data_IF_171877699632
#
_entry.id   IF_171877699632
#
_cell.length_a   1.000
_cell.length_b   1.000
_cell.length_c   1.000
_cell.angle_alpha   90.00
_cell.angle_beta   90.00
_cell.angle_gamma   90.00
#
_symmetry.space_group_name_H-M   'P 1'
#
loop_
_entity.id
_entity.type
_entity.pdbx_description
1 polymer ?
#
# COMPACT_ATOMS: atom_id res chain seq x y z
N UNK A 1 6.92 42.60 -9.86
CA UNK A 1 6.82 41.38 -10.02
C UNK A 1 7.28 40.47 -11.36
N UNK A 2 8.37 40.08 -11.18
CA UNK A 2 8.99 39.19 -12.75
C UNK A 2 10.12 38.37 -12.10
N UNK A 3 9.56 36.80 -11.67
CA UNK A 3 10.63 36.01 -11.34
C UNK A 3 9.39 34.24 -11.85
N UNK A 4 9.22 34.30 -13.57
CA UNK A 4 9.14 33.72 -14.19
C UNK A 4 10.77 32.98 -14.33
N UNK A 5 10.89 31.79 -13.14
CA UNK A 5 12.06 31.19 -13.43
C UNK A 5 11.12 29.43 -13.30
N UNK A 6 11.37 29.04 -14.73
CA UNK A 6 11.63 27.46 -15.01
C UNK A 6 10.29 26.81 -14.65
N UNK A 7 9.41 26.87 -15.88
CA UNK A 7 8.47 26.02 -16.15
C UNK A 7 8.62 24.42 -15.67
N UNK A 8 8.59 24.27 -14.55
CA UNK A 8 8.37 22.79 -14.85
C UNK A 8 7.14 21.90 -15.30
N UNK A 9 7.40 21.43 -16.25
CA UNK A 9 6.79 20.90 -17.07
C UNK A 9 6.58 19.16 -17.07
N UNK A 10 6.63 18.66 -16.11
CA UNK A 10 6.94 16.92 -16.25
C UNK A 10 5.69 16.52 -16.60
N UNK A 11 4.78 17.03 -17.16
CA UNK A 11 4.01 16.40 -17.99
C UNK A 11 3.59 16.84 -19.24
N UNK A 12 3.60 15.54 -19.84
CA UNK A 12 3.96 15.66 -21.67
C UNK A 12 2.45 14.57 -22.18
N UNK A 13 1.77 14.79 -23.13
CA UNK A 13 0.54 14.16 -23.61
C UNK A 13 0.53 13.95 -25.16
N UNK A 14 0.65 12.99 -25.74
CA UNK A 14 0.91 12.81 -27.50
C UNK A 14 1.94 13.61 -27.90
N UNK A 15 3.21 13.27 -27.26
CA UNK A 15 4.39 14.23 -27.40
C UNK A 15 4.42 16.04 -27.02
N UNK A 16 3.19 16.31 -26.71
CA UNK A 16 3.26 18.00 -26.19
C UNK A 16 3.47 17.71 -24.56
N UNK A 17 4.33 19.25 -24.56
CA UNK A 17 4.59 19.36 -23.56
C UNK A 17 3.72 19.79 -22.72
N UNK A 18 3.07 20.07 -21.63
CA UNK A 18 2.08 20.62 -21.07
C UNK A 18 2.40 22.09 -20.48
N UNK A 19 2.41 23.56 -20.56
CA UNK A 19 2.62 24.75 -19.88
C UNK A 19 1.39 24.80 -19.19
N UNK A 20 1.78 26.45 -18.55
CA UNK A 20 0.50 26.88 -18.03
C UNK A 20 0.36 28.01 -19.29
N UNK A 21 -0.49 27.76 -20.43
CA UNK A 21 -0.86 28.60 -21.21
C UNK A 21 -2.32 28.06 -21.90
N UNK A 22 -2.84 29.59 -22.37
CA UNK A 22 -4.62 29.38 -22.02
C UNK A 22 -4.87 28.14 -23.12
N UNK A 23 -3.73 28.15 -24.63
CA UNK A 23 -4.06 26.82 -25.73
C UNK A 23 -4.14 25.26 -24.99
N UNK A 24 -3.00 25.24 -24.37
CA UNK A 24 -2.78 24.15 -23.98
C UNK A 24 -4.13 23.51 -22.76
N UNK A 25 -4.27 24.45 -21.96
CA UNK A 25 -5.40 24.67 -21.15
C UNK A 25 -7.06 24.09 -22.22
N UNK A 26 -7.15 24.95 -23.23
CA UNK A 26 -8.34 24.18 -24.35
C UNK A 26 -8.44 23.27 -24.94
N UNK A 27 -7.03 22.79 -25.09
CA UNK A 27 -6.72 21.79 -26.29
C UNK A 27 -6.63 20.22 -25.05
N UNK A 28 -6.16 20.52 -23.74
CA UNK A 28 -5.89 19.14 -23.44
C UNK A 28 -6.48 19.39 -21.73
N UNK A 29 -6.03 20.59 -21.09
CA UNK A 29 -6.36 20.44 -19.81
C UNK A 29 -8.11 20.22 -19.38
N UNK A 30 -8.71 20.96 -20.36
CA UNK A 30 -10.03 20.78 -19.56
C UNK A 30 -10.99 19.50 -19.93
N UNK A 31 -10.27 18.47 -20.92
CA UNK A 31 -10.92 17.72 -21.90
C UNK A 31 -10.50 16.83 -20.41
N UNK A 32 -9.23 16.95 -19.53
CA UNK A 32 -9.08 15.51 -18.32
C UNK A 32 -9.40 16.31 -17.04
N UNK A 33 -9.70 17.71 -16.63
CA UNK A 33 -10.05 18.24 -15.60
C UNK A 33 -11.45 18.29 -15.16
N UNK A 34 -12.17 18.26 -16.49
CA UNK A 34 -14.47 19.00 -16.44
C UNK A 34 -14.96 17.12 -16.55
N UNK A 35 -15.36 16.94 -15.25
CA UNK A 35 -16.03 15.79 -16.00
C UNK A 35 -16.94 15.94 -17.13
N UNK A 36 -17.06 14.49 -17.65
CA UNK A 36 -17.61 14.31 -18.75
C UNK A 36 -18.97 15.01 -19.17
N UNK A 37 -20.11 14.79 -18.07
CA UNK A 37 -21.14 14.88 -17.82
C UNK A 37 -21.52 17.14 -18.07
N UNK A 38 -20.42 17.62 -18.39
CA UNK A 38 -20.24 19.05 -18.02
C UNK A 38 -19.57 19.74 -19.45
N UNK A 39 -19.02 18.23 -20.17
CA UNK A 39 -18.50 18.72 -21.33
C UNK A 39 -19.15 19.09 -22.25
N UNK A 40 -20.69 19.23 -22.15
CA UNK A 40 -21.42 19.61 -23.57
C UNK A 40 -22.02 21.27 -22.97
N UNK A 41 -21.61 21.44 -21.75
CA UNK A 41 -22.08 22.99 -21.48
C UNK A 41 -21.40 24.10 -22.61
N UNK A 42 -22.43 25.48 -22.98
CA UNK A 42 -21.91 26.13 -23.78
C UNK A 42 -20.33 26.85 -22.82
N UNK A 43 -20.02 27.09 -21.34
CA UNK A 43 -18.74 27.51 -20.72
C UNK A 43 -18.17 26.41 -20.90
N UNK A 44 -17.99 25.20 -21.14
CA UNK A 44 -17.19 24.13 -21.44
C UNK A 44 -16.62 24.79 -22.84
N UNK A 45 -17.78 24.39 -23.62
CA UNK A 45 -16.70 24.79 -25.10
C UNK A 45 -16.49 26.18 -25.96
N UNK A 46 -17.10 27.31 -25.05
CA UNK A 46 -16.59 28.26 -25.67
C UNK A 46 -16.62 29.32 -24.64
N UNK A 47 -16.39 28.92 -23.08
CA UNK A 47 -15.82 29.90 -22.32
C UNK A 47 -14.82 30.17 -21.83
N UNK A 48 -14.55 31.11 -20.94
CA UNK A 48 -12.85 31.83 -20.88
C UNK A 48 -12.77 31.18 -19.61
N UNK A 49 -10.85 31.15 -19.86
CA UNK A 49 -10.35 29.73 -18.83
C UNK A 49 -10.76 29.93 -17.12
N UNK A 50 -11.02 31.17 -16.76
CA UNK A 50 -11.55 30.92 -15.35
C UNK A 50 -12.75 30.85 -15.57
N UNK A 51 -14.12 30.40 -16.55
CA UNK A 51 -15.43 29.97 -16.57
C UNK A 51 -15.55 28.62 -16.15
N UNK A 52 -14.44 28.09 -17.08
CA UNK A 52 -14.11 26.49 -17.55
C UNK A 52 -13.33 26.01 -16.17
N UNK A 53 -12.26 26.73 -15.71
CA UNK A 53 -11.88 26.18 -13.89
C UNK A 53 -12.70 26.04 -13.26
N UNK A 54 -13.90 26.79 -13.28
CA UNK A 54 -14.71 26.68 -12.15
C UNK A 54 -15.76 25.22 -12.29
N UNK A 55 -15.61 24.33 -13.42
CA UNK A 55 -16.53 23.28 -13.71
C UNK A 55 -15.16 21.87 -13.68
N UNK A 56 -14.18 22.33 -13.17
CA UNK A 56 -13.03 21.20 -12.74
C UNK A 56 -13.55 20.50 -11.90
N UNK A 57 -13.45 19.19 -11.50
CA UNK A 57 -12.86 18.55 -10.51
C UNK A 57 -11.80 18.95 -10.14
N UNK A 58 -11.57 19.58 -8.17
CA UNK A 58 -10.67 20.26 -7.91
C UNK A 58 -9.59 19.32 -7.78
N UNK A 59 -9.64 18.01 -7.19
CA UNK A 59 -8.62 16.65 -7.50
C UNK A 59 -8.06 16.57 -8.65
N UNK A 60 -8.90 16.21 -9.88
CA UNK A 60 -8.47 16.30 -11.19
C UNK A 60 -7.55 17.61 -11.30
N UNK A 61 -8.03 18.76 -11.39
CA UNK A 61 -6.83 19.99 -11.25
C UNK A 61 -5.52 19.72 -10.43
N UNK A 62 -5.57 18.97 -9.55
CA UNK A 62 -4.60 18.95 -8.50
C UNK A 62 -3.39 18.32 -8.70
N UNK A 63 -3.89 16.97 -9.55
CA UNK A 63 -2.98 15.77 -10.09
C UNK A 63 -2.48 16.49 -11.38
N UNK A 64 -2.98 17.00 -12.29
CA UNK A 64 -2.50 17.48 -13.41
C UNK A 64 -1.21 18.58 -12.96
N UNK A 65 -1.56 19.31 -12.05
CA UNK A 65 -0.59 20.81 -11.49
C UNK A 65 0.60 19.95 -10.27
N UNK A 66 -0.14 18.81 -10.19
CA UNK A 66 1.47 18.32 -9.34
C UNK A 66 1.81 17.27 -10.45
N UNK A 67 1.79 16.94 -11.28
CA UNK A 67 2.32 15.95 -12.57
C UNK A 67 3.22 17.35 -13.34
N UNK A 68 2.71 18.15 -13.57
CA UNK A 68 2.99 19.30 -14.07
C UNK A 68 4.69 20.01 -13.07
N UNK A 69 4.37 20.16 -11.71
CA UNK A 69 5.39 20.43 -10.81
C UNK A 69 6.57 19.59 -10.52
N UNK A 70 6.19 18.13 -11.04
CA UNK A 70 7.11 16.74 -10.59
C UNK A 70 8.59 17.36 -11.75
N UNK A 71 9.94 17.00 -10.75
CA UNK A 71 11.14 16.79 -11.58
C UNK A 71 11.35 15.71 -12.68
N UNK A 72 10.42 14.66 -12.70
CA UNK A 72 10.05 13.90 -12.49
C UNK A 72 9.27 13.34 -13.70
N UNK A 73 9.52 13.12 -15.18
CA UNK A 73 8.55 12.87 -16.42
C UNK A 73 7.49 12.17 -16.55
N UNK A 74 6.41 12.72 -16.91
CA UNK A 74 5.16 11.68 -16.58
C UNK A 74 4.74 12.07 -18.51
N UNK A 75 4.65 11.11 -19.02
CA UNK A 75 4.46 10.79 -20.54
C UNK A 75 3.20 10.20 -20.49
N UNK A 76 2.30 11.04 -21.24
CA UNK A 76 1.40 9.84 -22.18
C UNK A 76 0.83 9.68 -23.14
N UNK A 77 0.49 8.50 -24.28
CA UNK A 77 0.85 8.27 -25.55
C UNK A 77 -0.18 9.24 -26.10
N UNK A 78 -1.47 9.48 -25.38
CA UNK A 78 -2.71 10.27 -25.84
C UNK A 78 -3.31 11.05 -24.66
N UNK A 79 -4.15 12.00 -24.54
CA UNK A 79 -5.09 12.20 -23.63
C UNK A 79 -6.20 11.49 -23.21
N UNK A 80 -6.46 10.27 -23.89
CA UNK A 80 -7.64 9.07 -23.54
C UNK A 80 -6.78 8.78 -22.69
N UNK A 81 -4.89 8.03 -22.79
CA UNK A 81 -4.48 7.38 -21.48
C UNK A 81 -4.11 8.39 -20.11
N UNK A 82 -3.99 9.79 -20.63
CA UNK A 82 -3.57 10.89 -18.80
C UNK A 82 -5.23 10.62 -18.46
N UNK A 83 -6.42 11.01 -18.82
CA UNK A 83 -7.78 11.17 -18.77
C UNK A 83 -8.46 9.37 -17.90
N UNK A 84 -7.47 8.42 -18.49
CA UNK A 84 -7.80 6.98 -17.65
C UNK A 84 -7.09 6.88 -16.37
N UNK A 85 -5.55 7.59 -16.33
CA UNK A 85 -4.82 7.09 -15.66
C UNK A 85 -5.67 8.25 -14.02
N UNK A 86 -5.93 9.98 -14.60
CA UNK A 86 -6.98 10.30 -13.70
C UNK A 86 -7.98 9.71 -13.08
N UNK A 87 -8.65 9.00 -14.01
CA UNK A 87 -10.02 8.62 -13.35
C UNK A 87 -9.28 7.51 -11.80
N UNK A 88 -8.47 6.33 -12.85
CA UNK A 88 -7.91 5.72 -11.88
C UNK A 88 -7.84 6.20 -10.39
N UNK A 89 -6.76 7.30 -10.81
CA UNK A 89 -6.48 8.01 -9.41
C UNK A 89 -7.80 8.21 -8.24
N UNK A 90 -8.73 8.91 -9.13
CA UNK A 90 -9.98 9.85 -8.57
C UNK A 90 -11.06 8.39 -8.35
N UNK A 91 -11.07 7.43 -8.78
CA UNK A 91 -11.54 6.35 -8.00
C UNK A 91 -10.64 5.65 -7.13
N UNK A 92 -9.72 5.65 -7.15
CA UNK A 92 -8.98 4.80 -5.96
C UNK A 92 -8.84 5.61 -4.65
N UNK A 93 -8.87 6.90 -4.30
CA UNK A 93 -8.94 8.49 -3.51
C UNK A 93 -10.51 7.71 -3.10
N UNK A 94 -11.71 7.83 -4.12
CA UNK A 94 -12.86 7.45 -3.39
C UNK A 94 -12.93 6.38 -2.31
N UNK A 95 -11.84 4.79 -3.20
CA UNK A 95 -12.29 3.71 -2.87
C UNK A 95 -11.83 3.79 -1.10
N UNK A 96 -10.59 4.28 -0.92
CA UNK A 96 -10.11 4.78 0.49
C UNK A 96 -10.54 5.75 1.24
N UNK A 97 -11.36 6.64 0.76
CA UNK A 97 -12.41 7.13 1.49
C UNK A 97 -13.51 6.43 2.02
N UNK A 98 -13.84 5.65 1.29
CA UNK A 98 -15.34 4.59 1.68
C UNK A 98 -14.39 3.59 2.44
N UNK A 99 -13.41 2.97 2.61
CA UNK A 99 -12.44 2.54 3.51
C UNK A 99 -12.64 3.10 5.08
N UNK A 100 -13.41 3.72 5.19
CA UNK A 100 -12.96 5.04 6.20
C UNK A 100 -14.59 5.48 6.97
N UNK A 101 -15.68 6.04 5.97
CA UNK A 101 -17.46 6.56 5.59
C UNK A 101 -17.75 5.67 6.46
N UNK A 102 -17.43 4.15 6.37
CA UNK A 102 -18.63 3.15 6.17
C UNK A 102 -19.63 2.67 5.38
N UNK A 103 -19.08 3.53 4.29
CA UNK A 103 -19.69 2.75 3.26
C UNK A 103 -19.54 1.34 2.81
N UNK A 104 -17.78 1.12 2.91
CA UNK A 104 -17.94 -0.37 3.44
C UNK A 104 -17.62 -0.68 4.62
N UNK A 105 -17.99 -2.01 4.64
CA UNK A 105 -17.51 -2.83 5.84
C UNK A 105 -16.22 -3.16 6.29
N UNK A 106 -15.30 -2.28 6.30
CA UNK A 106 -14.12 -2.08 6.48
C UNK A 106 -13.80 -2.12 8.24
N UNK A 107 -12.82 -3.32 8.74
CA UNK A 107 -12.13 -2.73 9.78
C UNK A 107 -10.79 -4.14 9.91
N UNK A 108 -10.29 -4.14 10.77
CA UNK A 108 -8.89 -4.04 11.18
C UNK A 108 -9.51 -6.08 11.57
N UNK A 109 -8.33 -6.85 11.28
CA UNK A 109 -8.52 -8.41 11.47
C UNK A 109 -8.22 -8.26 12.31
N UNK A 110 -9.25 -9.00 13.33
CA UNK A 110 -9.19 -9.65 14.77
C UNK A 110 -9.04 -10.98 14.84
N UNK A 111 -8.39 -12.15 15.08
CA UNK A 111 -8.57 -13.85 14.95
C UNK A 111 -9.32 -13.99 16.17
N UNK A 112 -9.61 -13.04 17.47
CA UNK A 112 -10.50 -13.67 18.27
C UNK A 112 -11.73 -13.75 18.18
N UNK A 113 -11.97 -13.43 16.71
CA UNK A 113 -13.74 -13.34 16.75
C UNK A 113 -13.66 -13.64 15.79
N UNK A 114 -13.21 -15.34 14.90
CA UNK A 114 -13.43 -16.32 14.38
C UNK A 114 -14.06 -15.65 12.61
N UNK A 115 -12.88 -14.77 11.93
CA UNK A 115 -13.54 -14.37 10.95
C UNK A 115 -12.88 -15.32 10.02
N UNK A 116 -13.96 -15.71 9.29
CA UNK A 116 -13.93 -16.47 7.94
C UNK A 116 -13.42 -15.40 6.92
N UNK A 117 -13.08 -15.75 5.80
CA UNK A 117 -12.28 -14.69 4.85
C UNK A 117 -13.87 -13.90 4.33
N UNK A 118 -14.20 -12.93 4.68
CA UNK A 118 -14.85 -11.39 4.73
C UNK A 118 -14.43 -10.43 4.18
N UNK A 119 -13.54 -10.93 2.91
CA UNK A 119 -13.22 -9.54 1.84
C UNK A 119 -14.47 -9.44 0.42
N UNK A 120 -14.81 -8.73 0.32
CA UNK A 120 -15.83 -8.50 -1.14
C UNK A 120 -17.47 -8.70 -0.96
N UNK A 121 -17.65 -9.09 -1.80
CA UNK A 121 -19.41 -9.39 -1.33
C UNK A 121 -19.38 -10.44 -1.41
N UNK A 122 -20.97 -10.42 -0.55
CA UNK A 122 -20.91 -11.99 0.46
C UNK A 122 -22.32 -11.77 0.52
N UNK A 123 -22.60 -13.34 0.88
CA UNK A 123 -24.47 -13.82 1.11
C UNK A 123 -24.39 -13.63 2.44
N UNK A 124 -25.55 -14.34 3.00
CA UNK A 124 -26.34 -14.33 4.35
C UNK A 124 -25.02 -15.03 4.98
N UNK A 125 -24.80 -15.75 4.64
CA UNK A 125 -23.17 -16.52 5.16
C UNK A 125 -22.02 -15.88 5.84
N UNK A 126 -22.22 -14.45 5.21
CA UNK A 126 -20.48 -13.70 4.93
C UNK A 126 -19.33 -14.01 4.81
N UNK A 127 -19.37 -15.30 4.30
CA UNK A 127 -18.10 -15.88 3.53
C UNK A 127 -18.08 -15.14 2.28
N UNK A 128 -16.64 -15.17 1.57
CA UNK A 128 -16.32 -14.73 0.43
C UNK A 128 -16.36 -15.52 -0.11
N UNK A 129 -17.34 -15.97 -1.58
CA UNK A 129 -16.88 -17.25 -2.38
C UNK A 129 -15.81 -16.61 -3.40
N UNK A 130 -15.39 -15.38 -3.35
CA UNK A 130 -14.37 -14.78 -4.46
C UNK A 130 -12.90 -14.62 -3.90
N UNK A 131 -12.64 -14.76 -2.57
CA UNK A 131 -11.50 -14.73 -2.01
C UNK A 131 -11.40 -16.05 -1.09
N UNK A 132 -10.05 -16.63 -0.96
CA UNK A 132 -9.73 -17.22 -0.29
C UNK A 132 -8.31 -16.85 0.74
N UNK A 133 -8.52 -17.12 1.72
CA UNK A 133 -7.12 -17.24 2.70
C UNK A 133 -5.57 -17.53 1.94
N UNK A 134 -4.91 -17.20 1.53
CA UNK A 134 -3.35 -17.27 0.90
C UNK A 134 -2.78 -18.80 1.94
N UNK A 135 -3.03 -18.36 3.06
CA UNK A 135 -2.55 -19.06 4.21
C UNK A 135 -3.75 -20.16 4.87
N UNK A 136 -4.44 -20.89 4.31
CA UNK A 136 -5.83 -21.46 5.29
C UNK A 136 -5.96 -21.98 6.40
N UNK A 137 -4.12 -22.41 7.33
CA UNK A 137 -3.83 -23.20 8.15
C UNK A 137 -3.62 -21.86 9.30
N UNK A 138 -3.27 -20.37 8.73
CA UNK A 138 -2.24 -19.32 9.47
C UNK A 138 -3.81 -18.60 9.23
N UNK A 139 -4.76 -18.86 10.42
CA UNK A 139 -6.00 -18.33 10.90
C UNK A 139 -5.70 -16.50 11.10
N UNK A 140 -4.55 -16.46 11.62
CA UNK A 140 -4.24 -15.08 12.19
C UNK A 140 -3.53 -14.03 11.31
N UNK A 141 -3.52 -14.60 9.98
CA UNK A 141 -2.53 -13.66 9.08
C UNK A 141 -3.65 -13.56 7.61
N UNK A 142 -4.08 -12.36 7.69
CA UNK A 142 -5.40 -11.52 6.99
C UNK A 142 -4.84 -11.57 5.40
N UNK A 143 -4.16 -12.44 4.62
CA UNK A 143 -3.77 -12.72 3.83
C UNK A 143 -4.54 -13.38 2.50
N UNK A 144 -4.95 -12.96 1.53
CA UNK A 144 -6.12 -14.02 0.54
C UNK A 144 -5.60 -13.47 -1.34
N UNK A 145 -6.29 -14.53 -1.40
CA UNK A 145 -6.23 -14.56 -3.24
C UNK A 145 -7.38 -14.66 -3.94
N UNK A 146 -7.67 -14.75 -4.89
CA UNK A 146 -8.41 -14.26 -5.91
C UNK A 146 -9.02 -16.13 -5.86
N UNK A 147 -10.05 -16.61 -5.85
CA UNK A 147 -10.29 -18.21 -6.15
C UNK A 147 -10.26 -17.84 -7.68
N UNK A 148 -9.71 -19.13 -7.46
CA UNK A 148 -9.02 -19.88 -9.45
C UNK A 148 -10.78 -19.57 -9.87
N UNK A 149 -10.85 -19.46 -11.13
CA UNK A 149 -11.74 -18.99 -12.05
C UNK A 149 -12.69 -18.25 -12.06
N UNK A 150 -12.52 -17.21 -10.92
CA UNK A 150 -13.42 -16.16 -10.66
C UNK A 150 -12.96 -14.65 -11.70
N UNK A 151 -13.71 -13.74 -12.30
CA UNK A 151 -13.52 -12.68 -12.77
C UNK A 151 -13.00 -11.79 -11.97
N UNK A 152 -12.02 -10.98 -12.43
CA UNK A 152 -11.14 -10.12 -11.35
C UNK A 152 -11.95 -8.98 -11.34
N UNK A 153 -13.13 -8.39 -12.24
CA UNK A 153 -14.38 -7.47 -11.71
C UNK A 153 -15.41 -8.10 -10.41
N UNK A 154 -15.77 -9.72 -11.10
CA UNK A 154 -16.91 -10.23 -9.75
C UNK A 154 -16.08 -10.32 -8.72
N UNK A 155 -15.22 -10.17 -8.44
CA UNK A 155 -13.98 -10.60 -7.44
C UNK A 155 -14.31 -8.99 -6.29
N UNK A 156 -13.85 -7.97 -6.73
CA UNK A 156 -14.06 -6.85 -6.25
C UNK A 156 -15.29 -6.16 -6.52
N UNK A 157 -16.21 -5.94 -7.16
CA UNK A 157 -17.33 -5.06 -7.50
C UNK A 157 -18.33 -5.81 -6.36
N UNK A 158 -19.15 -4.57 -5.72
CA UNK A 158 -19.81 -4.84 -4.68
C UNK A 158 -21.28 -5.30 -5.12
N UNK A 159 -21.90 -6.41 -5.19
CA UNK A 159 -23.26 -7.16 -5.38
C UNK A 159 -24.27 -5.98 -4.63
N UNK A 160 -25.12 -6.06 -5.59
CA UNK A 160 -26.15 -5.39 -5.37
C UNK A 160 -26.96 -5.87 -4.03
N UNK A 161 -27.34 -5.31 -2.88
CA UNK A 161 -27.96 -5.53 -1.63
C UNK A 161 -26.57 -6.55 -0.92
N UNK A 162 -25.36 -6.45 -1.10
CA UNK A 162 -24.58 -7.44 -0.38
C UNK A 162 -24.00 -6.11 0.16
N UNK A 163 -23.30 -6.72 1.68
CA UNK A 163 -22.34 -5.91 1.98
C UNK A 163 -21.04 -6.06 1.70
N UNK A 164 -20.28 -5.19 1.49
CA UNK A 164 -18.60 -5.44 1.16
C UNK A 164 -17.93 -5.23 2.37
N UNK A 165 -17.99 -6.67 3.36
CA UNK A 165 -17.13 -6.57 3.95
C UNK A 165 -15.18 -6.74 3.62
N UNK A 166 -14.66 -6.00 4.22
CA UNK A 166 -12.66 -6.29 4.30
C UNK A 166 -12.43 -6.12 5.85
N UNK A 167 -11.79 -7.39 6.14
CA UNK A 167 -10.99 -7.80 7.93
C UNK A 167 -9.66 -8.20 7.24
N UNK A 168 -9.24 -6.91 6.64
CA UNK A 168 -7.66 -6.75 6.34
C UNK A 168 -6.40 -6.20 6.93
N UNK A 169 -5.57 -5.87 6.91
CA UNK A 169 -4.20 -4.92 7.20
C UNK A 169 -4.04 -3.55 6.04
N UNK A 170 -3.39 -2.71 6.52
CA UNK A 170 -3.65 -1.37 6.11
C UNK A 170 -2.86 -1.38 4.46
N UNK A 171 -1.86 -2.52 4.05
CA UNK A 171 -1.17 -3.05 3.34
C UNK A 171 -2.55 -3.60 2.00
N UNK A 172 -3.10 -4.01 2.90
CA UNK A 172 -4.88 -4.95 1.88
C UNK A 172 -5.48 -4.16 1.33
N UNK A 173 -5.61 -2.94 2.41
CA UNK A 173 -6.71 -1.96 2.24
C UNK A 173 -6.20 -0.71 1.19
N UNK A 174 -5.16 -0.91 0.95
CA UNK A 174 -4.76 0.00 -0.47
C UNK A 174 -4.69 -0.81 -1.60
N UNK A 175 -4.72 -1.82 -1.80
CA UNK A 175 -4.34 -2.68 -2.62
C UNK A 175 -5.57 -3.11 -3.53
N UNK A 176 -6.69 -3.00 -2.19
CA UNK A 176 -7.73 -2.74 -2.56
C UNK A 176 -8.84 -1.28 -3.81
N UNK A 177 -8.12 -0.28 -2.57
CA UNK A 177 -8.15 0.70 -3.13
C UNK A 177 -7.72 1.28 -4.88
N UNK A 178 -6.53 0.29 -4.60
CA UNK A 178 -5.84 0.36 -6.34
C UNK A 178 -7.20 -0.41 -7.29
N UNK A 179 -7.82 -1.96 -7.40
CA UNK A 179 -8.36 -2.15 -7.77
C UNK A 179 -9.25 -2.00 -7.77
N UNK A 180 -10.21 -1.09 -7.18
CA UNK A 180 -11.19 -0.33 -7.17
C UNK A 180 -11.28 0.33 -8.21
N UNK A 181 -10.39 1.54 -7.73
CA UNK A 181 -9.69 2.50 -9.19
C UNK A 181 -9.33 2.04 -10.35
N UNK A 182 -8.75 0.94 -10.78
CA UNK A 182 -9.06 0.18 -11.68
C UNK A 182 -10.50 -0.10 -12.15
N UNK A 183 -11.10 -0.96 -11.62
CA UNK A 183 -12.65 -1.23 -11.80
C UNK A 183 -13.05 -0.53 -12.36
N UNK A 184 -13.56 0.69 -11.24
CA UNK A 184 -14.57 1.65 -11.34
C UNK A 184 -14.11 2.71 -12.44
N UNK A 185 -12.65 3.19 -12.54
CA UNK A 185 -12.12 4.11 -13.63
C UNK A 185 -11.63 4.06 -14.91
N UNK A 186 -11.80 2.60 -15.24
CA UNK A 186 -11.55 2.03 -16.66
C UNK A 186 -12.82 1.14 -17.01
N UNK A 187 -13.57 0.42 -15.86
CA UNK A 187 -14.53 -0.40 -16.50
C UNK A 187 -14.42 -1.85 -16.47
N UNK A 188 -15.42 -2.57 -16.45
CA UNK A 188 -15.41 -3.99 -15.66
C UNK A 188 -14.40 -4.40 -17.45
N UNK A 189 -14.89 -4.35 -18.70
CA UNK A 189 -14.68 -4.75 -19.45
C UNK A 189 -13.16 -4.64 -19.69
N UNK A 190 -12.51 -3.28 -19.67
CA UNK A 190 -10.92 -3.05 -19.47
C UNK A 190 -9.43 -3.40 -18.28
N UNK A 191 -10.30 -3.74 -16.95
CA UNK A 191 -9.84 -4.03 -15.79
C UNK A 191 -9.55 -5.56 -15.89
N UNK A 192 -10.90 -6.37 -16.56
CA UNK A 192 -10.51 -7.98 -16.97
C UNK A 192 -9.46 -8.37 -17.73
N UNK A 193 -9.64 -7.31 -19.09
CA UNK A 193 -8.32 -7.67 -19.76
C UNK A 193 -7.20 -7.29 -19.25
N UNK A 194 -6.79 -6.38 -18.74
CA UNK A 194 -5.67 -6.24 -17.44
C UNK A 194 -5.34 -7.73 -16.72
N UNK A 195 -6.11 -7.61 -16.07
CA UNK A 195 -6.47 -8.78 -15.24
C UNK A 195 -5.77 -10.08 -15.81
N UNK A 196 -6.42 -10.04 -17.02
CA UNK A 196 -5.39 -11.61 -18.11
C UNK A 196 -4.50 -11.47 -18.03
N UNK A 197 -3.53 -10.04 -18.25
CA UNK A 197 -2.30 -9.76 -18.16
C UNK A 197 -1.15 -10.36 -17.13
N UNK A 198 -2.08 -9.79 -15.78
CA UNK A 198 -1.32 -9.89 -14.35
C UNK A 198 -1.76 -10.71 -13.42
N UNK A 199 -2.65 -11.61 -14.15
CA UNK A 199 -3.23 -12.86 -13.47
C UNK A 199 -4.18 -12.75 -11.92
N UNK A 200 -3.96 -13.92 -10.99
CA UNK A 200 -4.23 -13.39 -9.88
C UNK A 200 -4.54 -12.41 -8.76
N UNK A 201 -5.71 -11.83 -8.22
CA UNK A 201 -4.92 -10.83 -7.73
C UNK A 201 -5.13 -11.25 -6.38
N UNK A 202 -4.24 -10.60 -5.18
CA UNK A 202 -3.49 -11.00 -4.22
C UNK A 202 -4.01 -10.19 -2.92
N UNK A 203 -4.21 -10.13 -2.10
CA UNK A 203 -4.45 -8.74 -0.94
C UNK A 203 -3.48 -9.20 0.37
N UNK A 204 -3.36 -8.08 1.03
CA UNK A 204 -2.06 -8.24 1.92
C UNK A 204 -0.72 -8.06 2.17
N UNK A 205 -0.34 -9.51 1.42
CA UNK A 205 1.30 -9.32 1.27
C UNK A 205 1.69 -7.64 0.26
N UNK A 206 2.66 -7.25 -0.06
CA UNK A 206 3.30 -6.37 -0.85
C UNK A 206 3.94 -7.26 -2.08
N UNK A 207 4.61 -8.53 -1.79
CA UNK A 207 5.02 -9.30 -2.55
C UNK A 207 4.70 -10.33 -2.44
N UNK A 208 4.52 -11.41 -3.22
CA UNK A 208 4.86 -13.07 -3.09
C UNK A 208 5.71 -13.56 -3.00
N UNK A 209 5.86 -14.86 -2.67
CA UNK A 209 7.09 -16.30 -2.86
C UNK A 209 8.01 -15.31 -4.25
N UNK A 210 9.34 -16.05 -3.71
CA UNK A 210 9.96 -15.71 -4.52
C UNK A 210 10.12 -14.32 -5.19
N UNK A 211 10.19 -13.11 -4.18
CA UNK A 211 9.98 -11.61 -4.75
C UNK A 211 9.48 -11.11 -5.84
N UNK A 212 8.43 -11.83 -6.20
CA UNK A 212 6.96 -11.94 -7.05
C UNK A 212 6.53 -10.45 -6.73
N UNK A 213 5.93 -9.18 -7.44
CA UNK A 213 5.60 -8.55 -7.62
C UNK A 213 4.00 -8.92 -7.04
N UNK A 214 3.12 -8.36 -6.02
CA UNK A 214 1.75 -7.90 -6.41
C UNK A 214 1.25 -7.49 -7.19
N UNK A 215 -0.08 -8.31 -7.86
CA UNK A 215 -0.23 -7.66 -9.23
C UNK A 215 -0.88 -6.28 -8.89
N UNK A 216 -1.29 -5.82 -7.69
CA UNK A 216 -1.70 -4.16 -7.25
C UNK A 216 -0.61 -3.18 -7.24
N UNK A 217 0.76 -3.78 -6.92
CA UNK A 217 1.59 -3.25 -6.78
C UNK A 217 2.78 -2.62 -8.65
N UNK A 218 2.19 -3.83 -9.43
CA UNK A 218 2.49 -3.24 -10.78
C UNK A 218 2.26 -1.79 -10.91
N UNK A 219 1.14 -1.08 -10.50
CA UNK A 219 0.34 0.11 -10.84
C UNK A 219 0.89 1.00 -10.07
N UNK A 220 1.92 0.91 -8.89
CA UNK A 220 2.65 1.56 -8.13
C UNK A 220 4.76 1.91 -8.50
N UNK A 221 4.58 2.99 -9.23
CA UNK A 221 6.01 3.24 -9.83
C UNK A 221 6.79 3.57 -8.65
N UNK A 222 7.66 3.93 -8.29
CA UNK A 222 8.62 4.31 -7.37
C UNK A 222 8.82 5.59 -7.45
N UNK A 223 8.80 6.75 -6.61
CA UNK A 223 8.82 8.23 -6.86
C UNK A 223 9.88 8.96 -5.80
N UNK A 224 10.17 9.91 -6.12
CA UNK A 224 10.93 11.11 -5.35
C UNK A 224 10.08 11.62 -4.06
N UNK A 225 10.44 11.78 -2.64
CA UNK A 225 10.15 12.40 -2.03
C UNK A 225 10.11 13.86 -2.05
N UNK A 226 10.80 14.43 -2.66
CA UNK A 226 10.91 15.71 -3.22
C UNK A 226 10.32 16.32 -3.95
N UNK A 227 9.96 15.89 -4.91
CA UNK A 227 8.66 16.06 -5.79
C UNK A 227 7.29 15.92 -5.16
N UNK A 228 6.31 17.06 -5.21
CA UNK A 228 5.12 17.30 -4.44
C UNK A 228 4.31 15.73 -4.99
N UNK A 229 3.79 15.16 -3.82
CA UNK A 229 3.02 14.40 -4.01
C UNK A 229 1.65 14.25 -5.09
N UNK A 230 1.23 13.85 -5.60
CA UNK A 230 0.32 13.30 -6.82
C UNK A 230 -0.95 13.02 -6.12
N UNK A 231 -2.05 13.17 -6.00
CA UNK A 231 -3.61 13.09 -5.54
C UNK A 231 -3.75 11.52 -5.90
N UNK A 232 -3.60 10.35 -5.09
CA UNK A 232 -3.67 9.30 -5.11
C UNK A 232 -2.46 8.07 -4.96
N UNK A 233 -0.87 9.45 -4.82
CA UNK A 233 0.12 8.18 -4.58
C UNK A 233 -0.06 7.50 -3.22
N UNK A 234 0.89 6.41 -3.22
CA UNK A 234 0.97 5.99 -2.16
C UNK A 234 2.03 6.07 -1.34
N UNK A 235 1.91 6.39 -0.27
CA UNK A 235 2.55 7.22 1.04
C UNK A 235 2.86 6.64 2.09
N UNK A 236 4.51 5.96 2.67
CA UNK A 236 4.52 5.27 3.40
C UNK A 236 5.02 6.13 4.51
N UNK A 237 4.26 6.80 5.60
CA UNK A 237 4.32 7.13 6.69
C UNK A 237 4.84 6.25 8.25
N UNK A 238 6.30 6.58 8.01
CA UNK A 238 7.00 5.59 9.14
C UNK A 238 7.00 5.67 10.41
N UNK A 239 6.53 4.68 11.51
CA UNK A 239 7.24 5.41 13.20
C UNK A 239 8.00 5.13 13.18
N UNK A 240 9.00 5.15 14.34
CA UNK A 240 10.88 5.53 14.85
C UNK A 240 11.07 3.76 14.15
N UNK A 241 12.33 4.15 13.71
CA UNK A 241 12.79 2.98 13.16
C UNK A 241 13.25 1.80 13.47
N UNK A 242 12.74 1.51 15.20
CA UNK A 242 13.15 0.88 16.00
C UNK A 242 11.92 0.07 16.66
N UNK A 243 10.90 0.74 15.97
CA UNK A 243 9.40 0.02 16.91
C UNK A 243 9.23 -0.94 16.74
N UNK A 244 8.99 -1.88 16.06
CA UNK A 244 9.66 -2.99 16.09
C UNK A 244 10.29 -4.17 16.94
N UNK A 245 11.73 -3.30 17.13
CA UNK A 245 12.48 -4.08 18.52
C UNK A 245 11.96 -4.19 19.31
N UNK A 246 10.98 -3.17 19.97
CA UNK A 246 10.27 -2.81 21.35
C UNK A 246 9.22 -2.99 21.03
N UNK A 247 8.04 -3.14 20.03
CA UNK A 247 7.14 -3.25 20.39
C UNK A 247 6.88 -4.49 18.98
N UNK A 248 7.50 -5.85 18.88
CA UNK A 248 7.71 -7.40 17.60
C UNK A 248 5.87 -6.99 17.93
N UNK A 249 5.26 -7.37 18.35
CA UNK A 249 4.18 -7.51 18.21
C UNK A 249 3.11 -6.48 17.85
N UNK A 250 3.37 -5.41 17.58
CA UNK A 250 2.78 -3.90 17.57
C UNK A 250 2.48 -3.56 15.99
N UNK A 251 1.47 -3.46 15.66
CA UNK A 251 0.87 -2.80 14.58
C UNK A 251 1.47 -1.17 14.24
N UNK A 252 1.95 -0.80 14.97
CA UNK A 252 1.75 0.86 14.74
C UNK A 252 3.49 1.03 13.85
N UNK A 253 3.94 -0.06 12.89
CA UNK A 253 4.83 0.32 12.16
C UNK A 253 5.50 1.31 11.53
N UNK A 254 4.10 1.62 11.08
CA UNK A 254 3.74 2.92 10.35
C UNK A 254 2.17 3.00 9.55
N UNK A 255 2.18 3.99 8.94
CA UNK A 255 0.71 3.72 8.17
C UNK A 255 0.94 3.78 6.51
N UNK A 256 0.19 2.86 6.18
CA UNK A 256 0.26 2.62 4.66
C UNK A 256 -1.06 3.64 4.06
N UNK A 257 -0.54 4.58 3.84
CA UNK A 257 -1.39 6.09 3.49
C UNK A 257 -1.54 6.16 1.57
N UNK A 258 -2.60 6.88 1.33
CA UNK A 258 -2.87 7.20 0.04
C UNK A 258 -2.82 9.09 0.30
N UNK A 259 -2.17 9.99 -0.23
CA UNK A 259 -2.49 11.61 -0.28
C UNK A 259 -3.86 11.93 -0.98
N UNK A 260 -4.54 12.25 -0.23
CA UNK A 260 -5.84 12.39 -0.59
C UNK A 260 -5.87 13.86 -1.35
N UNK A 261 -5.08 14.81 -1.38
CA UNK A 261 -5.18 16.27 -2.39
C UNK A 261 -4.59 17.24 -1.03
N UNK A 262 -5.13 18.42 -1.19
CA UNK A 262 -5.12 19.59 -0.25
C UNK A 262 -6.72 20.03 -0.33
N UNK A 263 -6.61 20.65 1.04
CA UNK A 263 -8.02 21.61 1.42
C UNK A 263 -7.85 22.62 0.88
N UNK A 264 -8.60 23.73 0.94
CA UNK A 264 -8.50 25.19 0.20
C UNK A 264 -7.77 26.07 1.13
N UNK A 265 -7.12 25.52 2.25
CA UNK A 265 -5.86 26.43 3.01
C UNK A 265 -4.77 25.71 2.30
N UNK A 266 -4.97 24.71 1.55
CA UNK A 266 -3.38 24.38 0.87
C UNK A 266 -2.84 22.96 1.79
N UNK A 267 -3.58 22.94 2.71
CA UNK A 267 -2.78 21.58 4.13
C UNK A 267 -3.67 20.07 3.42
N UNK A 268 -2.35 19.52 3.23
CA UNK A 268 -2.20 17.86 2.67
C UNK A 268 -3.01 16.75 4.08
N UNK A 269 -3.57 16.08 3.21
CA UNK A 269 -4.45 15.42 3.63
C UNK A 269 -4.23 13.58 3.33
N UNK A 270 -4.15 12.83 3.80
CA UNK A 270 -3.61 11.15 3.85
C UNK A 270 -4.31 10.43 4.82
N UNK A 271 -4.94 9.70 4.00
CA UNK A 271 -5.86 8.81 4.26
C UNK A 271 -5.51 6.99 4.08
N UNK A 272 -5.65 6.73 5.27
CA UNK A 272 -5.06 4.57 4.91
C UNK A 272 -6.04 3.87 5.87
N UNK A 273 -6.03 2.84 6.00
CA UNK A 273 -6.95 2.35 6.73
C UNK A 273 -6.94 2.40 8.09
N UNK A 274 -8.47 2.72 8.99
CA UNK A 274 -8.33 3.63 10.36
C UNK A 274 -7.71 4.77 10.67
N UNK A 275 -7.56 5.47 9.27
CA UNK A 275 -6.96 6.76 9.33
C UNK A 275 -7.27 7.41 7.88
N UNK A 276 -8.57 8.40 8.32
CA UNK A 276 -9.27 9.05 7.15
C UNK A 276 -8.80 10.48 7.14
N UNK A 277 -8.50 11.24 6.56
CA UNK A 277 -8.55 12.51 6.30
C UNK A 277 -7.51 12.95 7.02
N UNK A 278 -6.58 12.96 7.10
CA UNK A 278 -5.31 13.23 8.79
C UNK A 278 -4.28 14.18 7.75
N UNK A 279 -4.22 15.05 8.27
CA UNK A 279 -3.05 15.97 8.03
C UNK A 279 -1.95 15.39 8.50
N UNK A 280 -0.49 15.61 7.85
CA UNK A 280 0.45 15.24 8.60
C UNK A 280 0.94 15.41 9.85
N UNK A 281 0.61 16.45 10.25
CA UNK A 281 0.80 16.36 11.73
C UNK A 281 -0.44 15.63 12.27
N UNK A 282 -1.30 15.41 12.28
CA UNK A 282 -2.13 14.74 12.93
C UNK A 282 -1.35 12.98 12.53
N UNK A 283 -1.26 12.37 11.84
CA UNK A 283 -0.85 11.59 11.43
C UNK A 283 0.57 11.36 12.33
N UNK A 284 1.40 12.41 12.52
CA UNK A 284 2.70 12.23 13.13
C UNK A 284 2.43 11.72 14.33
N UNK A 285 1.42 12.85 14.91
CA UNK A 285 0.87 12.51 16.32
C UNK A 285 0.76 11.65 17.25
N UNK A 286 -0.42 11.18 15.89
CA UNK A 286 -1.05 9.23 15.89
C UNK A 286 0.09 8.14 16.89
N UNK A 287 1.45 8.18 15.47
CA UNK A 287 2.55 7.22 15.37
C UNK A 287 2.92 7.47 16.77
N UNK A 288 3.43 8.83 17.21
CA UNK A 288 4.33 9.13 18.18
C UNK A 288 3.28 8.15 19.32
N UNK A 289 2.57 8.89 19.57
CA UNK A 289 1.72 7.95 20.98
C UNK A 289 1.54 7.13 20.41
N UNK A 290 0.93 6.18 19.80
CA UNK A 290 1.40 4.55 19.14
C UNK A 290 2.81 3.96 20.27
N UNK A 291 4.01 4.58 19.42
CA UNK A 291 5.27 4.11 19.67
C UNK A 291 5.42 4.33 21.42
N UNK A 292 5.00 5.53 22.28
CA UNK A 292 5.26 5.41 23.34
C UNK A 292 4.05 4.98 23.97
N UNK A 293 2.94 4.45 23.94
CA UNK A 293 2.35 3.68 24.29
C UNK A 293 3.07 1.65 24.03
N UNK A 294 2.85 1.44 23.20
CA UNK A 294 3.67 0.16 22.83
C UNK A 294 4.97 0.08 23.30
N UNK A 295 6.30 1.40 23.06
CA UNK A 295 7.60 0.57 23.36
C UNK A 295 8.04 1.46 24.19
N UNK A 296 6.92 1.63 25.87
CA UNK A 296 7.14 2.29 26.98
C UNK A 296 8.30 1.52 27.56
N UNK A 297 9.39 2.01 28.41
CA UNK A 297 9.82 3.37 28.06
C UNK A 297 10.66 4.53 27.37
N UNK A 298 10.61 3.63 26.19
CA UNK A 298 11.70 4.40 24.98
C UNK A 298 10.70 5.80 24.60
N UNK A 299 11.24 6.77 23.89
CA UNK A 299 11.03 8.05 23.84
C UNK A 299 11.66 8.20 22.17
N UNK A 300 11.24 9.33 22.09
CA UNK A 300 11.30 9.86 20.02
C UNK A 300 11.97 11.31 20.43
N UNK A 301 13.06 11.31 20.19
CA UNK A 301 13.79 12.14 20.29
C UNK A 301 14.12 13.84 19.42
N UNK A 302 13.49 12.87 18.49
CA UNK A 302 12.82 14.26 17.52
C UNK A 302 11.99 13.90 16.50
N UNK A 303 10.59 13.95 16.97
CA UNK A 303 9.55 13.74 16.27
C UNK A 303 9.29 13.60 14.63
N UNK A 304 9.85 15.10 14.39
CA UNK A 304 10.01 15.56 13.36
C UNK A 304 10.74 14.57 11.91
N UNK A 305 11.73 13.79 12.35
CA UNK A 305 13.03 13.35 11.54
C UNK A 305 12.35 12.00 12.20
N UNK A 306 12.25 11.15 13.19
CA UNK A 306 12.31 10.14 13.48
C UNK A 306 10.76 8.98 12.81
N UNK A 307 9.68 10.39 12.96
CA UNK A 307 8.47 9.43 12.45
C UNK A 307 8.08 10.21 11.39
N UNK A 308 7.94 9.56 10.18
CA UNK A 308 8.42 10.59 8.92
C UNK A 308 7.87 10.04 7.54
N UNK A 309 7.56 10.48 6.45
CA UNK A 309 7.62 9.96 5.05
C UNK A 309 8.68 9.10 4.64
N UNK A 310 9.21 7.77 4.53
CA UNK A 310 9.71 7.25 4.18
C UNK A 310 9.98 6.75 2.47
N UNK A 311 9.04 6.44 2.35
CA UNK A 311 8.30 5.73 0.48
C UNK A 311 7.52 7.10 -0.04
N UNK A 312 7.16 6.75 -1.12
CA UNK A 312 6.24 7.19 -2.35
C UNK A 312 6.29 6.45 -3.76
N UNK A 313 5.12 6.15 -3.47
CA UNK A 313 4.76 5.58 -4.67
C UNK A 313 3.97 6.14 -5.47
N UNK A 314 4.10 6.65 -6.97
CA UNK A 314 2.98 7.26 -8.14
C UNK A 314 1.69 5.62 -8.22
N UNK A 315 0.94 6.00 -7.84
CA UNK A 315 -0.47 5.45 -8.90
C UNK A 315 -0.40 5.93 -10.72
N UNK A 316 0.00 4.57 -11.09
CA UNK A 316 0.00 4.97 -12.79
C UNK A 316 -0.51 3.64 -13.30
N UNK A 317 -1.07 3.82 -14.58
CA UNK A 317 -1.13 2.60 -15.64
C UNK A 317 0.44 2.50 -16.27
N UNK A 318 0.82 1.23 -16.26
CA UNK A 318 1.69 1.06 -17.24
C UNK A 318 1.26 0.80 -18.50
N UNK A 319 2.78 1.24 -19.37
CA UNK A 319 2.01 1.13 -20.83
C UNK A 319 1.98 -0.71 -21.32
N UNK A 320 2.70 -0.97 -20.41
CA UNK A 320 2.77 -2.68 -20.43
C UNK A 320 2.79 -3.67 -19.04
N UNK A 321 1.62 -4.26 -18.94
CA UNK A 321 1.89 -5.59 -17.65
C UNK A 321 2.82 -6.86 -17.78
N UNK A 322 3.29 -6.68 -17.19
CA UNK A 322 4.25 -7.78 -17.19
C UNK A 322 3.73 -8.94 -16.18
N UNK A 323 3.24 -10.15 -16.63
CA UNK A 323 2.66 -11.13 -15.60
C UNK A 323 3.22 -11.32 -14.85
N UNK A 324 2.95 -11.43 -13.18
CA UNK A 324 3.38 -12.22 -11.66
C UNK A 324 3.28 -13.50 -12.05
N UNK A 325 4.00 -14.48 -13.12
CA UNK A 325 3.84 -15.64 -12.82
C UNK A 325 3.81 -16.41 -10.80
N UNK A 326 3.26 -16.63 -10.36
CA UNK A 326 3.22 -17.36 -8.69
C UNK A 326 3.09 -18.41 -9.23
N UNK A 327 4.36 -19.15 -9.11
CA UNK A 327 4.04 -20.75 -8.73
C UNK A 327 3.42 -20.99 -7.75
N UNK A 328 2.17 -21.72 -8.35
CA UNK A 328 1.29 -22.89 -6.99
C UNK A 328 1.87 -23.54 -5.92
N UNK A 329 2.64 -22.84 -5.09
CA UNK A 329 3.36 -23.50 -3.85
C UNK A 329 1.94 -24.18 -3.08
N UNK A 330 1.86 -25.31 -3.01
CA UNK A 330 0.98 -25.58 -1.78
C UNK A 330 1.11 -25.15 -0.36
N UNK A 331 -0.24 -24.95 0.07
CA UNK A 331 0.41 -24.29 1.39
C UNK A 331 0.71 -25.71 2.44
N UNK A 332 2.24 -25.39 2.86
CA UNK A 332 2.65 -26.58 3.37
C UNK A 332 2.49 -26.49 5.11
N UNK A 333 2.07 -27.62 5.74
CA UNK A 333 1.88 -27.91 7.16
C UNK A 333 3.16 -26.88 7.43
N UNK A 334 2.58 -26.07 8.65
CA UNK A 334 4.02 -25.63 9.14
C UNK A 334 4.42 -26.78 10.23
N UNK A 335 5.70 -27.10 9.97
CA UNK A 335 6.07 -28.19 10.78
C UNK A 335 6.46 -27.82 11.90
N UNK A 336 6.18 -28.02 13.22
CA UNK A 336 6.27 -27.64 14.35
C UNK A 336 7.85 -27.88 14.99
N UNK A 337 8.59 -27.15 14.77
CA UNK A 337 10.35 -27.31 15.57
C UNK A 337 9.90 -27.24 16.59
N UNK A 338 10.77 -27.86 17.75
CA UNK A 338 11.03 -27.77 18.79
C UNK A 338 10.83 -26.56 19.85
N UNK A 339 10.78 -26.48 21.39
CA UNK A 339 10.04 -25.17 21.91
C UNK A 339 11.72 -24.64 21.86
N UNK A 340 11.24 -23.06 22.43
CA UNK A 340 12.89 -22.26 21.98
C UNK A 340 13.35 -22.39 23.58
N UNK A 341 14.85 -22.28 23.02
CA UNK A 341 16.09 -22.57 24.20
C UNK A 341 17.00 -21.54 23.55
N UNK A 342 17.34 -20.62 25.00
CA UNK A 342 18.05 -19.28 25.13
C UNK A 342 19.46 -20.03 24.57
N UNK A 343 19.96 -21.25 25.48
CA UNK A 343 20.87 -21.37 24.82
C UNK A 343 21.82 -22.24 23.64
N UNK A 344 20.32 -22.56 22.85
CA UNK A 344 20.87 -22.61 21.30
C UNK A 344 20.78 -21.07 20.59
N UNK A 345 19.94 -20.07 20.96
CA UNK A 345 20.41 -18.72 20.44
C UNK A 345 22.04 -18.14 20.98
N UNK A 346 22.25 -18.51 22.44
CA UNK A 346 23.77 -17.85 22.35
C UNK A 346 24.75 -18.58 21.63
N UNK A 347 24.59 -19.93 21.27
CA UNK A 347 25.28 -20.23 20.70
C UNK A 347 25.17 -20.79 19.17
N UNK A 348 24.33 -19.83 18.59
CA UNK A 348 24.35 -19.65 17.26
C UNK A 348 24.31 -18.05 16.86
N UNK A 349 25.21 -17.29 18.06
CA UNK A 349 25.45 -16.08 18.03
C UNK A 349 24.45 -14.71 18.23
N UNK A 350 23.19 -15.09 18.76
CA UNK A 350 22.38 -14.23 19.67
C UNK A 350 22.96 -14.00 20.77
N UNK A 351 23.34 -12.58 20.97
CA UNK A 351 23.16 -11.49 22.19
C UNK A 351 21.86 -11.09 22.47
N UNK A 352 21.51 -10.93 23.78
CA UNK A 352 20.49 -10.68 24.50
C UNK A 352 21.12 -9.65 25.15
N UNK A 353 19.65 -8.12 24.37
CA UNK A 353 19.83 -6.81 25.29
C UNK A 353 19.52 -6.46 26.27
N UNK A 354 19.67 -5.29 27.04
CA UNK A 354 18.99 -4.82 28.40
C UNK A 354 17.38 -5.29 28.04
N UNK A 355 16.65 -5.30 26.98
CA UNK A 355 15.36 -5.28 27.21
C UNK A 355 14.99 -6.71 27.56
N UNK A 356 16.07 -8.03 27.09
CA UNK A 356 15.83 -9.24 26.95
C UNK A 356 15.43 -9.78 25.61
N UNK A 357 15.56 -8.34 24.42
CA UNK A 357 15.56 -9.16 23.14
C UNK A 357 16.61 -9.60 23.15
N UNK A 358 16.71 -10.67 22.23
CA UNK A 358 17.98 -11.72 21.33
C UNK A 358 18.27 -11.04 20.45
N UNK A 359 19.17 -10.57 19.80
CA UNK A 359 19.58 -9.70 18.33
C UNK A 359 21.17 -10.56 17.88
N UNK A 360 20.93 -10.72 16.56
CA UNK A 360 21.99 -11.43 15.83
C UNK A 360 22.53 -10.05 14.65
N UNK A 361 23.73 -9.59 14.94
CA UNK A 361 24.12 -8.66 14.18
C UNK A 361 23.47 -8.43 12.58
N UNK A 362 24.63 -9.83 12.10
CA UNK A 362 24.51 -10.06 10.84
C UNK A 362 24.85 -11.67 10.58
N UNK A 363 23.54 -12.52 10.10
CA UNK A 363 23.93 -13.61 9.46
C UNK A 363 22.84 -13.56 8.45
N UNK A 364 22.66 -14.82 7.80
CA UNK A 364 22.13 -15.16 6.76
C UNK A 364 20.74 -15.84 7.07
N UNK A 365 19.60 -15.88 6.05
CA UNK A 365 18.74 -16.24 5.57
C UNK A 365 18.22 -17.42 6.64
N UNK A 366 19.16 -18.38 5.82
CA UNK A 366 19.18 -19.87 6.11
C UNK A 366 19.87 -20.63 6.93
N UNK A 367 20.95 -19.60 7.38
CA UNK A 367 21.60 -19.60 8.94
C UNK A 367 20.92 -19.45 9.73
N UNK A 368 20.16 -18.47 9.84
CA UNK A 368 18.91 -17.96 10.77
C UNK A 368 17.78 -19.08 11.16
N UNK A 369 17.22 -19.35 10.08
CA UNK A 369 16.26 -20.04 9.67
C UNK A 369 16.35 -21.81 10.57
N UNK A 370 17.81 -21.91 10.10
CA UNK A 370 18.53 -22.92 10.45
C UNK A 370 18.56 -23.34 12.17
N UNK A 371 19.18 -22.10 12.89
CA UNK A 371 19.02 -22.20 14.04
C UNK A 371 17.85 -21.61 15.33
N UNK A 372 16.96 -21.35 14.60
CA UNK A 372 15.45 -21.01 15.11
C UNK A 372 14.91 -21.98 14.85
N UNK A 373 15.33 -23.32 13.94
CA UNK A 373 14.29 -23.98 13.29
C UNK A 373 12.99 -24.09 12.49
N UNK A 374 13.06 -22.98 11.91
CA UNK A 374 12.03 -22.02 11.27
C UNK A 374 12.15 -22.26 9.78
N UNK A 375 11.25 -22.50 8.83
CA UNK A 375 11.15 -22.41 7.48
C UNK A 375 11.07 -21.14 6.64
N UNK A 376 12.26 -20.61 6.04
CA UNK A 376 11.77 -19.75 5.52
C UNK A 376 10.37 -19.61 4.76
N UNK A 377 9.58 -20.15 4.70
CA UNK A 377 8.40 -20.36 4.15
C UNK A 377 7.54 -20.32 4.93
N UNK A 378 7.89 -19.87 6.08
CA UNK A 378 6.99 -19.80 7.65
C UNK A 378 7.04 -17.63 8.21
N UNK A 379 8.26 -17.73 7.18
CA UNK A 379 8.07 -16.16 7.57
C UNK A 379 7.04 -15.18 6.60
N UNK A 380 6.30 -14.07 7.63
CA UNK A 380 5.33 -13.56 6.77
C UNK A 380 5.91 -11.97 6.76
N UNK A 381 5.26 -11.30 5.61
CA UNK A 381 5.22 -9.77 5.38
C UNK A 381 4.92 -9.22 6.82
N UNK A 382 5.41 -8.25 7.37
CA UNK A 382 4.99 -7.64 8.24
C UNK A 382 3.83 -6.51 8.05
N UNK A 383 3.01 -6.86 7.94
CA UNK A 383 1.64 -6.03 6.68
C UNK A 383 1.56 -4.24 7.13
N UNK A 384 1.66 -3.58 8.50
CA UNK A 384 1.52 -2.46 8.43
C UNK A 384 3.28 -1.48 7.89
N UNK A 385 4.06 -2.60 7.44
CA UNK A 385 5.53 -2.21 7.40
C UNK A 385 5.03 -1.33 5.62
N UNK A 386 6.01 -1.06 5.19
CA UNK A 386 5.99 -0.20 3.76
C UNK A 386 6.92 -0.97 2.39
N UNK A 387 6.31 -0.66 1.52
CA UNK A 387 6.33 -1.81 0.55
C UNK A 387 7.71 -1.93 -0.27
N UNK A 388 8.86 -0.91 0.68
CA UNK A 388 10.42 -1.35 -0.40
C UNK A 388 11.04 -2.34 0.20
N UNK A 389 11.47 -1.99 1.66
CA UNK A 389 11.89 -3.28 2.63
C UNK A 389 11.04 -3.60 3.86
N UNK A 390 10.18 -4.47 3.44
CA UNK A 390 9.28 -4.90 4.61
C UNK A 390 9.83 -5.84 5.45
N UNK A 391 9.69 -5.76 6.79
CA UNK A 391 10.60 -6.87 7.41
C UNK A 391 9.87 -7.86 7.84
N UNK A 392 10.39 -9.23 8.05
CA UNK A 392 9.42 -10.49 7.97
C UNK A 392 9.06 -10.86 9.50
N UNK A 393 7.61 -11.59 9.92
CA UNK A 393 7.77 -12.02 10.78
C UNK A 393 7.46 -13.27 11.40
N UNK A 394 7.67 -14.00 12.25
CA UNK A 394 7.30 -15.13 12.34
C UNK A 394 6.61 -14.96 13.60
N UNK A 395 5.83 -16.01 14.65
CA UNK A 395 5.05 -16.12 15.76
C UNK A 395 4.98 -17.32 16.10
N UNK A 396 5.55 -17.53 17.24
CA UNK A 396 4.93 -19.01 17.95
C UNK A 396 5.11 -19.16 19.15
N UNK A 397 4.28 -19.85 20.04
CA UNK A 397 4.40 -20.12 21.23
C UNK A 397 5.55 -19.38 21.96
N UNK A 398 5.00 -18.01 22.02
CA UNK A 398 5.01 -17.34 22.59
C UNK A 398 6.31 -16.32 22.10
N UNK A 399 6.66 -16.73 20.79
CA UNK A 399 8.27 -15.84 20.64
C UNK A 399 7.54 -15.44 19.45
N UNK A 400 8.09 -14.23 19.03
CA UNK A 400 8.17 -12.89 17.91
C UNK A 400 9.39 -13.32 17.23
N UNK A 401 9.56 -13.08 15.91
CA UNK A 401 11.06 -13.17 15.25
C UNK A 401 11.10 -11.73 14.46
N UNK A 402 12.14 -10.85 14.33
CA UNK A 402 11.54 -10.39 13.36
C UNK A 402 12.18 -9.94 12.52
N UNK A 403 12.61 -9.96 11.18
CA UNK A 403 13.59 -10.50 10.45
C UNK A 403 13.64 -9.18 9.52
N UNK A 404 14.90 -8.10 9.49
CA UNK A 404 15.16 -6.92 8.76
C UNK A 404 16.37 -7.61 7.45
N UNK A 405 16.29 -7.62 5.77
CA UNK A 405 16.62 -7.37 5.31
C UNK A 405 17.90 -6.42 4.92
N UNK A 406 19.07 -6.84 4.76
CA UNK A 406 20.14 -5.12 4.17
C UNK A 406 19.77 -5.16 3.08
N UNK A 407 19.06 -5.90 2.08
CA UNK A 407 18.64 -5.09 0.81
C UNK A 407 17.67 -5.24 0.38
N UNK A 408 16.73 -4.30 -0.03
CA UNK A 408 15.64 -4.19 -0.32
C UNK A 408 15.10 -5.21 -1.70
N UNK A 409 16.01 -5.47 -2.39
CA UNK A 409 15.92 -6.12 -3.68
C UNK A 409 16.09 -7.76 -3.51
N UNK A 410 16.73 -8.26 -2.33
CA UNK A 410 17.01 -9.64 -2.01
C UNK A 410 15.28 -10.63 -2.09
N UNK A 411 15.77 -11.84 -2.67
CA UNK A 411 14.10 -12.25 -2.46
C UNK A 411 14.24 -12.72 -1.22
N UNK A 412 13.24 -12.94 -0.44
CA UNK A 412 12.55 -12.83 0.97
C UNK A 412 12.81 -14.60 0.91
N UNK A 413 12.84 -15.40 0.41
CA UNK A 413 13.45 -16.63 0.58
C UNK A 413 15.14 -16.68 -0.09
N UNK A 414 15.41 -16.26 -0.31
CA UNK A 414 17.38 -16.50 -0.22
C UNK A 414 17.63 -16.73 0.55
N UNK A 415 17.95 -17.86 0.94
CA UNK A 415 19.26 -18.66 1.80
C UNK A 415 20.26 -17.82 2.31
N UNK A 416 20.56 -17.22 1.57
CA UNK A 416 22.39 -16.42 1.56
C UNK A 416 21.68 -15.04 1.70
N UNK A 417 20.78 -14.52 1.24
CA UNK A 417 20.31 -13.71 2.27
C UNK A 417 20.71 -12.66 3.54
N UNK A 418 21.90 -11.50 3.54
CA UNK A 418 21.73 -10.58 4.90
C UNK A 418 20.72 -10.41 5.69
N UNK A 419 20.47 -10.61 6.58
CA UNK A 419 19.62 -10.57 7.63
C UNK A 419 19.91 -10.15 9.11
N UNK A 420 19.33 -9.14 9.91
CA UNK A 420 19.66 -8.91 10.91
C UNK A 420 18.03 -9.43 11.50
N UNK A 421 17.59 -10.38 12.77
CA UNK A 421 16.87 -10.75 13.26
C UNK A 421 17.34 -10.74 14.95
N UNK A 422 15.36 -9.87 15.34
CA UNK A 422 15.31 -9.75 16.42
C UNK A 422 14.01 -10.79 16.92
N UNK A 423 14.74 -11.14 18.41
CA UNK A 423 13.67 -12.64 18.75
C UNK A 423 13.66 -12.08 20.23
N UNK A 424 12.20 -12.67 20.35
CA UNK A 424 11.17 -11.49 21.56
C UNK A 424 10.76 -13.17 22.15
N UNK A 425 11.29 -13.09 23.25
CA UNK A 425 10.57 -14.11 23.76
C UNK A 425 9.24 -13.17 25.01
N UNK A 426 7.64 -13.44 24.40
CA UNK A 426 6.81 -13.00 25.24
C UNK A 426 7.14 -13.42 26.73
N UNK A 427 7.21 -12.53 27.69
CA UNK A 427 7.35 -12.75 28.60
C UNK A 427 5.30 -13.32 29.23
N UNK A 428 5.57 -14.51 29.90
CA UNK A 428 4.16 -15.08 30.09
C UNK A 428 3.57 -13.89 30.60
N UNK A 429 2.61 -14.06 29.71
CA UNK A 429 1.47 -12.99 30.79
C UNK A 429 0.40 -13.57 31.93
#
# INVERSE_FOLDING_TARGET
>A
MDQLVTENTGLSVAGQTLFNHDETFHEIEKHITVPEELQDTPIFKSGLVLEIRNLENPIARQIVEAMKASSSAHAFASVQDLRDNIAFRLHAIDAMTFCNTGKYDMDYFNPSIDLQPRIGSTDASRLSRFWAFLHPHAQDNAEFSQVRGTLASEAIAPMANATFPFRGECAGAFQMAVYFGLLTGLGQKRFDAMASDFGTMYIGPWSLVRGTPNPATLFMKSASLKDPPIPGDYMYFKNKDDYLTWAPDGFWTGLNAMYMGKDEMGTRHYSGMGASWLSETNLRASLINAYYHDCFPHTISNPVKEVRFTERNLLTIPAQLQAASVPSTPARDVQRGPAFDTTRLRKAGFAMDDAGIWVHPGTTLGQMCKDLEISPDDLHQVASAGIKNPPHRYTRDGISVIIHYADPATDRRDTDAPVTAHVNPKQGS
#
